data_IF_246675714371
#
_entry.id   IF_246675714371
#
_cell.length_a   1.000
_cell.length_b   1.000
_cell.length_c   1.000
_cell.angle_alpha   90.00
_cell.angle_beta   90.00
_cell.angle_gamma   90.00
#
_symmetry.space_group_name_H-M   'P 1'
#
loop_
_entity.id
_entity.type
_entity.pdbx_description
1 polymer ?
#
# COMPACT_ATOMS: atom_id res chain seq x y z
N UNK A 1 -15.75 1.25 7.31
CA UNK A 1 -14.76 1.31 7.17
C UNK A 1 -13.36 1.24 8.40
N UNK A 2 -12.38 0.47 8.60
CA UNK A 2 -11.42 0.09 9.36
C UNK A 2 -10.28 1.17 9.04
N UNK A 3 -9.39 1.54 10.34
CA UNK A 3 -8.71 2.89 10.58
C UNK A 3 -7.84 1.92 11.61
N UNK A 4 -6.75 1.01 10.55
CA UNK A 4 -5.60 0.06 11.46
C UNK A 4 -4.09 1.24 11.69
N UNK A 5 -3.79 1.34 12.71
CA UNK A 5 -2.85 1.91 13.06
C UNK A 5 -1.46 0.71 12.87
N UNK A 6 -0.02 0.94 13.64
CA UNK A 6 0.72 -0.27 13.41
C UNK A 6 0.59 -1.15 14.96
N UNK A 7 -0.22 -0.53 15.70
CA UNK A 7 -0.04 -1.35 16.11
C UNK A 7 -1.35 -2.33 16.58
N UNK A 8 -2.32 -2.06 15.74
CA UNK A 8 -3.45 -2.82 14.98
C UNK A 8 -3.39 -4.08 14.03
N UNK A 9 -2.26 -3.72 12.89
CA UNK A 9 -1.61 -4.67 11.80
C UNK A 9 -0.67 -5.75 12.98
N UNK A 10 0.24 -5.15 13.98
CA UNK A 10 1.18 -5.94 14.09
C UNK A 10 0.29 -7.05 15.03
N UNK A 11 -0.89 -6.61 15.85
CA UNK A 11 -1.56 -8.13 16.61
C UNK A 11 -2.40 -8.69 15.23
N UNK A 12 -2.74 -8.21 13.79
CA UNK A 12 -3.61 -8.82 13.16
C UNK A 12 -2.87 -9.94 12.08
N UNK A 13 -1.56 -9.73 12.64
CA UNK A 13 -0.66 -10.16 11.32
C UNK A 13 0.42 -11.15 12.13
N UNK A 14 0.15 -12.64 11.76
CA UNK A 14 1.85 -13.79 12.09
C UNK A 14 1.99 -13.53 11.28
N UNK A 15 3.66 -14.09 11.15
CA UNK A 15 4.71 -14.21 10.13
C UNK A 15 4.34 -15.41 8.62
N UNK A 16 4.11 -16.50 9.67
CA UNK A 16 3.61 -17.29 8.60
C UNK A 16 2.61 -17.13 7.96
N UNK A 17 1.45 -16.72 8.18
CA UNK A 17 0.31 -16.36 7.36
C UNK A 17 0.80 -15.22 6.59
N UNK A 18 1.58 -14.20 6.71
CA UNK A 18 2.20 -13.46 6.05
C UNK A 18 2.63 -13.53 5.32
N UNK A 19 3.90 -15.21 5.21
CA UNK A 19 4.44 -15.43 4.32
C UNK A 19 3.98 -16.52 3.10
N UNK A 20 2.95 -16.81 3.32
CA UNK A 20 2.25 -17.32 2.84
C UNK A 20 1.75 -16.63 1.36
N UNK A 21 0.62 -15.72 2.23
CA UNK A 21 -0.20 -14.61 1.40
C UNK A 21 1.34 -14.03 0.40
N UNK A 22 2.35 -13.21 0.85
CA UNK A 22 3.75 -13.11 -0.03
C UNK A 22 3.44 -14.35 -1.35
N UNK A 23 3.58 -15.22 -0.55
CA UNK A 23 3.79 -16.61 -1.76
C UNK A 23 2.80 -16.52 -2.48
N UNK A 24 1.89 -16.16 -2.53
CA UNK A 24 0.46 -16.36 -3.62
C UNK A 24 0.49 -14.72 -4.45
N UNK A 25 1.24 -13.25 -3.40
CA UNK A 25 1.22 -12.58 -4.61
C UNK A 25 2.45 -12.78 -5.44
N UNK A 26 3.57 -13.33 -4.97
CA UNK A 26 4.20 -13.50 -6.11
C UNK A 26 3.82 -14.71 -7.67
N UNK A 27 2.82 -15.76 -7.23
CA UNK A 27 2.01 -16.06 -8.08
C UNK A 27 1.00 -15.75 -8.96
N UNK A 28 0.61 -14.80 -8.49
CA UNK A 28 -0.81 -13.96 -9.16
C UNK A 28 0.67 -13.15 -10.20
N UNK A 29 1.78 -12.16 -9.52
CA UNK A 29 2.27 -11.57 -10.50
C UNK A 29 3.06 -11.95 -11.10
N UNK A 30 3.33 -13.73 -11.13
CA UNK A 30 3.93 -14.03 -12.61
C UNK A 30 3.12 -14.83 -13.73
N UNK A 31 2.05 -15.34 -12.90
CA UNK A 31 0.49 -15.29 -14.20
C UNK A 31 0.08 -14.39 -14.82
N UNK A 32 0.82 -13.08 -14.29
CA UNK A 32 -0.33 -12.05 -15.30
C UNK A 32 -1.49 -11.57 -14.45
N UNK A 33 -1.86 -12.31 -13.69
CA UNK A 33 -3.55 -12.28 -13.45
C UNK A 33 -3.64 -11.10 -12.29
N UNK A 34 -3.45 -9.26 -12.82
CA UNK A 34 -3.14 -8.66 -12.37
C UNK A 34 -3.55 -7.50 -12.97
N UNK A 35 -3.82 -6.14 -12.50
CA UNK A 35 -3.64 -5.06 -13.30
C UNK A 35 -3.54 -3.88 -12.22
N UNK A 36 -2.19 -3.20 -12.59
CA UNK A 36 -1.51 -2.36 -11.98
C UNK A 36 -1.01 -1.20 -12.95
N UNK A 37 -1.37 -0.47 -13.35
CA UNK A 37 -1.36 0.82 -14.10
C UNK A 37 -0.06 1.18 -13.68
N UNK A 38 0.84 2.36 -14.93
CA UNK A 38 1.74 3.04 -14.31
C UNK A 38 1.44 4.13 -13.11
N UNK A 39 2.36 4.57 -12.27
CA UNK A 39 2.51 4.72 -10.77
C UNK A 39 2.57 6.77 -11.29
N UNK A 40 1.07 7.16 -10.75
CA UNK A 40 1.30 8.28 -11.03
C UNK A 40 1.86 9.14 -9.77
N UNK A 41 3.01 10.11 -10.23
CA UNK A 41 3.83 10.76 -9.73
C UNK A 41 3.72 11.98 -9.63
N UNK A 42 3.77 13.12 -8.55
CA UNK A 42 3.60 14.15 -8.21
C UNK A 42 4.91 14.42 -7.81
N UNK A 43 5.91 15.44 -8.41
CA UNK A 43 6.59 16.00 -8.11
C UNK A 43 6.78 17.52 -8.05
N UNK A 44 6.82 18.40 -6.72
CA UNK A 44 6.91 19.55 -6.62
C UNK A 44 8.34 19.74 -5.54
N UNK A 45 8.94 20.91 -5.74
CA UNK A 45 10.23 21.31 -4.65
C UNK A 45 11.04 20.24 -4.04
N UNK A 46 11.66 19.66 -4.62
CA UNK A 46 12.40 18.50 -3.95
C UNK A 46 11.59 17.27 -3.18
N UNK A 47 10.26 17.16 -3.63
CA UNK A 47 9.37 16.42 -2.13
C UNK A 47 8.72 15.84 -3.65
N UNK A 48 8.12 14.28 -3.68
CA UNK A 48 7.17 13.38 -4.44
C UNK A 48 6.23 13.02 -3.28
N UNK A 49 4.86 12.82 -4.39
CA UNK A 49 4.33 12.09 -3.77
C UNK A 49 4.03 10.73 -4.93
N UNK A 50 3.63 9.78 -4.33
CA UNK A 50 3.60 8.39 -5.00
C UNK A 50 1.92 7.52 -5.14
N UNK A 51 1.58 7.40 -6.11
CA UNK A 51 0.15 6.43 -6.07
C UNK A 51 0.41 5.19 -6.96
N UNK A 52 0.36 4.37 -5.57
CA UNK A 52 0.66 2.78 -6.03
C UNK A 52 -0.57 2.06 -6.28
N UNK A 53 -1.64 1.86 -7.35
CA UNK A 53 -2.98 1.01 -7.38
C UNK A 53 -2.77 0.00 -8.02
N UNK A 54 -2.98 -0.97 -7.56
CA UNK A 54 -2.93 -2.59 -7.80
C UNK A 54 -4.61 -3.44 -7.64
N UNK A 55 -4.85 -4.31 -8.76
CA UNK A 55 -6.29 -4.87 -8.79
C UNK A 55 -5.79 -6.25 -9.30
N UNK A 56 -6.51 -7.11 -7.99
CA UNK A 56 -6.20 -8.61 -9.02
C UNK A 56 -7.62 -8.76 -8.52
N UNK A 57 -7.92 -10.20 -8.93
CA UNK A 57 -9.49 -11.22 -8.67
C UNK A 57 -9.76 -10.27 -7.22
N UNK A 58 -9.44 -10.51 -6.31
CA UNK A 58 -9.99 -10.91 -4.92
C UNK A 58 -9.21 -9.68 -4.39
N UNK A 59 -8.39 -8.60 -4.74
CA UNK A 59 -8.13 -7.51 -3.87
C UNK A 59 -8.10 -6.43 -4.97
N UNK A 60 -8.32 -4.93 -4.22
CA UNK A 60 -7.75 -3.87 -4.84
C UNK A 60 -7.85 -3.43 -3.69
N UNK A 61 -6.63 -2.30 -4.03
CA UNK A 61 -5.70 -1.43 -2.63
C UNK A 61 -4.92 -0.34 -3.69
N UNK A 62 -4.95 0.82 -3.19
CA UNK A 62 -3.69 1.82 -3.18
C UNK A 62 -2.75 1.77 -2.31
N UNK A 63 -1.75 1.86 -2.45
CA UNK A 63 -0.59 2.49 -1.12
C UNK A 63 0.18 3.49 -1.68
N UNK A 64 -0.27 4.93 -1.03
CA UNK A 64 -0.02 6.03 -1.07
C UNK A 64 1.33 6.23 -0.18
N UNK A 65 2.16 6.99 -1.15
CA UNK A 65 3.55 7.41 -0.45
C UNK A 65 4.05 8.84 -0.62
N UNK A 66 4.42 9.22 0.45
CA UNK A 66 5.27 10.47 0.04
C UNK A 66 6.90 10.57 0.12
N UNK A 67 7.59 11.25 -0.24
CA UNK A 67 8.90 11.50 -0.11
C UNK A 67 9.68 12.50 -0.09
N UNK A 68 9.87 12.89 1.37
CA UNK A 68 10.32 14.59 1.54
C UNK A 68 11.59 14.81 2.26
N UNK A 69 12.70 14.47 1.73
CA UNK A 69 14.21 14.06 2.10
C UNK A 69 15.04 14.94 3.23
N UNK A 70 14.45 16.68 2.98
CA UNK A 70 14.54 17.24 4.16
C UNK A 70 13.92 17.08 5.19
N UNK A 71 12.60 16.19 5.14
CA UNK A 71 12.35 15.75 7.06
C UNK A 71 13.32 15.02 7.83
N UNK A 72 14.64 14.63 7.39
CA UNK A 72 15.79 14.11 8.02
C UNK A 72 16.07 15.09 9.18
N UNK A 73 16.52 16.33 8.61
CA UNK A 73 16.84 17.64 9.25
C UNK A 73 16.05 17.97 10.59
N UNK A 74 14.40 16.94 10.46
CA UNK A 74 13.45 17.65 11.20
C UNK A 74 12.83 16.84 12.28
N UNK A 75 14.27 15.11 12.20
CA UNK A 75 13.52 14.37 13.12
C UNK A 75 12.35 13.53 12.80
N UNK A 76 12.01 13.27 11.15
CA UNK A 76 10.92 12.92 10.85
C UNK A 76 11.55 11.85 9.28
N UNK A 77 10.66 10.42 9.17
CA UNK A 77 10.55 9.95 8.07
C UNK A 77 10.45 10.49 7.05
N UNK A 78 11.97 10.50 6.25
CA UNK A 78 11.85 11.08 5.17
C UNK A 78 11.08 10.22 3.64
N UNK A 79 10.34 8.88 4.49
CA UNK A 79 9.11 8.42 3.40
C UNK A 79 8.28 7.71 4.48
N UNK A 80 6.68 8.33 3.74
CA UNK A 80 5.74 7.83 5.24
C UNK A 80 4.95 7.13 4.12
N UNK A 81 3.55 6.93 4.47
CA UNK A 81 2.51 6.66 3.78
C UNK A 81 1.60 5.59 4.02
N UNK A 82 0.59 5.45 3.28
CA UNK A 82 -0.92 4.51 3.85
C UNK A 82 -0.95 3.46 2.36
N UNK A 83 -1.78 2.58 3.37
CA UNK A 83 -2.45 1.28 2.21
C UNK A 83 -3.86 1.65 2.43
N UNK A 84 -4.97 1.71 1.37
CA UNK A 84 -5.94 2.19 1.10
C UNK A 84 -6.39 0.68 0.65
N UNK A 85 -7.35 -0.14 1.36
CA UNK A 85 -7.89 -0.53 0.74
C UNK A 85 -9.43 -0.91 0.21
N UNK A 86 -10.12 -1.85 -0.72
CA UNK A 86 -11.30 -1.25 -1.31
C UNK A 86 -12.00 -2.62 -1.42
N UNK A 87 -13.18 -3.05 -1.80
CA UNK A 87 -13.78 -4.21 -1.96
C UNK A 87 -13.69 -4.31 -3.40
N UNK A 88 -13.28 -5.45 -4.13
CA UNK A 88 -13.05 -5.29 -5.63
C UNK A 88 -14.15 -5.54 -6.37
N UNK A 89 -15.40 -5.96 -6.01
CA UNK A 89 -16.61 -6.24 -6.75
C UNK A 89 -17.41 -4.44 -6.57
N UNK A 90 -17.45 -3.87 -5.59
CA UNK A 90 -18.11 -2.79 -5.00
C UNK A 90 -17.25 -1.42 -5.36
N UNK A 91 -16.25 -1.18 -5.27
CA UNK A 91 -15.43 -0.40 -4.83
C UNK A 91 -15.61 0.54 -3.37
N UNK A 92 -16.21 -0.37 -2.81
CA UNK A 92 -16.58 0.45 -1.16
C UNK A 92 -15.14 0.50 -0.82
N UNK A 93 -14.73 1.50 -0.02
CA UNK A 93 -13.79 1.50 0.78
C UNK A 93 -13.39 0.35 2.76
N UNK A 94 -13.02 -0.43 2.17
CA UNK A 94 -12.62 -0.70 3.25
C UNK A 94 -11.90 -1.19 4.33
N UNK A 95 -10.58 -0.25 4.35
CA UNK A 95 -9.67 -0.12 5.52
C UNK A 95 -8.80 0.91 4.75
N UNK A 96 -8.49 1.06 6.03
CA UNK A 96 -6.96 2.40 5.76
C UNK A 96 -5.72 1.99 6.91
N UNK A 97 -4.53 1.46 6.27
CA UNK A 97 -3.52 1.25 6.94
C UNK A 97 -2.52 1.82 6.88
N UNK A 98 -1.90 2.47 7.98
CA UNK A 98 -0.96 3.45 8.50
C UNK A 98 0.36 2.29 9.20
#
# INVERSE_FOLDING_TARGET
MLLLNKKDIEKSVDLDGMMDQIEEAYKIFESGAYYMPPRPTVEHDNKTLIYMPCYTKDSLGTKMLTIFPENVSLGLPSIDGLVLMNDPKTGKPLAILD
#
